data_IF_012481527336
#
_entry.id   IF_012481527336
#
_cell.length_a   1.000
_cell.length_b   1.000
_cell.length_c   1.000
_cell.angle_alpha   90.00
_cell.angle_beta   90.00
_cell.angle_gamma   90.00
#
_symmetry.space_group_name_H-M   'P 1'
#
loop_
_entity.id
_entity.type
_entity.pdbx_description
1 polymer ?
#
# COMPACT_ATOMS: atom_id res chain seq x y z
N UNK A 1 5.44 18.30 -11.18
CA UNK A 1 5.90 18.12 -12.02
C UNK A 1 5.91 18.03 -12.80
N UNK A 2 6.11 18.52 -14.31
CA UNK A 2 5.78 17.52 -15.41
C UNK A 2 7.16 17.07 -15.87
N UNK A 3 8.14 17.19 -15.40
CA UNK A 3 9.71 16.19 -15.53
C UNK A 3 10.23 15.75 -14.56
N UNK A 4 9.17 15.47 -13.48
CA UNK A 4 9.77 14.75 -12.45
C UNK A 4 9.79 12.84 -13.48
N UNK A 5 10.45 12.57 -12.44
CA UNK A 5 11.53 10.88 -12.04
C UNK A 5 10.95 10.64 -11.37
N UNK A 6 11.07 9.08 -11.64
CA UNK A 6 10.81 7.97 -10.62
C UNK A 6 11.62 7.89 -9.20
N UNK A 7 13.05 8.27 -9.35
CA UNK A 7 13.89 9.03 -8.71
C UNK A 7 13.37 9.93 -8.10
N UNK A 8 13.07 11.09 -8.27
CA UNK A 8 12.52 12.43 -8.28
C UNK A 8 11.54 12.09 -6.81
N UNK A 9 10.54 11.24 -7.08
CA UNK A 9 9.53 10.94 -6.49
C UNK A 9 9.50 10.34 -5.50
N UNK A 10 10.23 8.69 -5.51
CA UNK A 10 11.08 8.58 -4.57
C UNK A 10 12.24 9.50 -3.17
N UNK A 11 12.62 10.35 -4.12
CA UNK A 11 13.42 11.03 -3.42
C UNK A 11 11.90 12.54 -1.96
N UNK A 12 11.36 12.38 -2.70
CA UNK A 12 10.94 13.31 -2.19
C UNK A 12 9.64 12.39 -1.22
N UNK A 13 9.37 11.16 -1.11
CA UNK A 13 9.12 10.21 -0.32
C UNK A 13 10.08 10.08 0.75
N UNK A 14 11.19 9.68 0.74
CA UNK A 14 12.47 9.80 1.53
C UNK A 14 12.00 11.32 2.58
N UNK A 15 12.20 12.03 1.90
CA UNK A 15 12.10 13.60 2.82
C UNK A 15 10.83 13.47 3.47
N UNK A 16 9.65 13.20 2.94
CA UNK A 16 8.78 12.67 4.40
C UNK A 16 9.17 11.82 5.21
N UNK A 17 9.79 10.60 4.43
CA UNK A 17 10.45 9.57 5.70
C UNK A 17 10.89 9.91 6.58
N UNK A 18 12.19 11.38 6.81
CA UNK A 18 12.53 11.47 7.62
C UNK A 18 12.02 12.64 8.38
N UNK A 19 10.92 13.43 7.94
CA UNK A 19 10.42 14.14 8.70
C UNK A 19 9.43 12.86 9.42
N UNK A 20 9.16 11.96 8.86
CA UNK A 20 8.23 11.86 10.01
C UNK A 20 9.13 10.91 11.76
N UNK A 21 9.90 10.11 11.13
CA UNK A 21 11.20 10.11 11.67
C UNK A 21 11.48 10.75 12.82
N UNK A 22 11.92 11.90 12.40
CA UNK A 22 12.31 13.05 13.61
C UNK A 22 10.88 13.42 13.78
N UNK A 23 9.59 13.54 14.21
CA UNK A 23 8.29 13.71 14.49
C UNK A 23 8.03 12.53 15.36
N UNK A 24 9.38 11.45 15.61
CA UNK A 24 9.11 10.51 16.33
C UNK A 24 8.13 9.17 16.08
N UNK A 25 7.84 9.27 15.26
CA UNK A 25 7.34 7.97 14.73
C UNK A 25 7.86 6.79 14.15
N UNK A 26 7.84 5.60 13.93
CA UNK A 26 8.49 4.29 13.77
C UNK A 26 8.50 3.75 12.41
N UNK A 27 8.65 2.95 12.01
CA UNK A 27 8.72 2.04 10.51
C UNK A 27 8.29 0.94 11.30
N UNK A 28 6.76 0.11 10.59
CA UNK A 28 6.25 -0.83 11.05
C UNK A 28 6.42 -2.07 9.69
N UNK A 29 6.34 -1.34 8.53
CA UNK A 29 6.38 -2.57 7.47
C UNK A 29 6.17 -1.06 5.92
N UNK A 30 6.03 -2.01 5.16
CA UNK A 30 5.87 -1.06 3.37
C UNK A 30 4.63 -1.60 3.08
N UNK A 31 4.09 -1.23 2.36
CA UNK A 31 2.47 -1.65 1.23
C UNK A 31 3.92 -1.86 -0.23
N UNK A 32 3.12 -2.21 -1.22
CA UNK A 32 3.57 -2.63 -2.21
C UNK A 32 2.06 -2.34 -3.11
N UNK A 33 2.00 -1.13 -3.99
CA UNK A 33 1.31 -1.11 -4.69
C UNK A 33 1.09 -0.92 -6.64
N UNK A 34 0.17 -1.53 -7.14
CA UNK A 34 0.47 -1.55 -8.83
C UNK A 34 1.32 -2.92 -9.17
N UNK A 35 0.66 -3.73 -8.37
CA UNK A 35 1.01 -5.35 -8.30
C UNK A 35 0.58 -5.64 -9.99
N UNK A 36 -0.41 -5.70 -10.57
CA UNK A 36 -1.16 -6.26 -11.66
C UNK A 36 0.01 -5.48 -13.01
N UNK A 37 0.04 -6.69 -13.21
CA UNK A 37 0.77 -6.01 -14.85
C UNK A 37 -0.12 -5.43 -15.52
N UNK A 38 -1.45 -5.70 -15.90
CA UNK A 38 -2.23 -4.74 -16.42
C UNK A 38 -2.65 -3.27 -16.42
N UNK A 39 -2.38 -3.40 -14.78
CA UNK A 39 -2.40 -1.80 -14.24
C UNK A 39 -1.21 -1.41 -14.64
N UNK A 40 0.33 -1.71 -14.26
CA UNK A 40 2.03 -1.19 -15.11
C UNK A 40 1.78 -0.54 -16.79
N UNK A 41 0.88 -2.10 -17.24
CA UNK A 41 0.75 -1.60 -18.68
C UNK A 41 -0.01 0.04 -18.73
N UNK A 42 -1.02 -0.40 -18.23
CA UNK A 42 -2.07 1.54 -18.50
C UNK A 42 -1.58 2.33 -17.80
N UNK A 43 -0.43 2.33 -16.88
CA UNK A 43 0.39 3.89 -16.62
C UNK A 43 1.61 4.02 -17.19
N UNK A 44 1.80 2.95 -17.92
CA UNK A 44 3.28 2.97 -18.74
C UNK A 44 4.58 2.74 -17.85
N UNK A 45 4.27 1.40 -16.31
CA UNK A 45 5.58 1.52 -15.63
C UNK A 45 5.89 0.15 -15.87
N UNK A 46 6.60 -0.17 -15.39
CA UNK A 46 7.33 -1.75 -15.66
C UNK A 46 7.51 -1.98 -13.96
N UNK A 47 7.89 -1.17 -13.25
CA UNK A 47 7.58 -1.83 -11.58
C UNK A 47 6.51 -1.76 -10.82
N UNK A 48 5.97 -2.09 -9.60
CA UNK A 48 5.25 -1.94 -8.71
C UNK A 48 5.89 -0.74 -8.06
N UNK A 49 5.10 0.06 -7.50
CA UNK A 49 5.44 1.15 -6.36
C UNK A 49 5.41 0.85 -4.83
N UNK A 50 6.01 1.71 -3.85
CA UNK A 50 5.70 1.34 -2.54
C UNK A 50 5.60 2.52 -1.74
N UNK A 51 5.38 2.54 -0.82
CA UNK A 51 4.62 3.14 -0.05
C UNK A 51 5.56 2.82 1.41
N UNK A 52 5.41 3.59 2.46
CA UNK A 52 6.56 3.25 4.12
C UNK A 52 4.80 3.52 5.27
N UNK A 53 4.85 2.19 5.78
CA UNK A 53 4.06 2.22 6.84
C UNK A 53 4.48 2.81 8.21
N UNK A 54 3.73 3.55 9.33
CA UNK A 54 4.13 3.92 10.19
C UNK A 54 2.92 3.79 11.11
N UNK A 55 3.58 3.86 12.38
CA UNK A 55 3.31 3.13 14.21
C UNK A 55 1.56 3.63 13.89
N UNK A 56 1.63 4.83 13.46
CA UNK A 56 0.16 5.72 13.56
C UNK A 56 -0.57 5.73 12.49
N UNK A 57 -0.40 4.39 11.65
CA UNK A 57 -1.19 4.46 10.31
C UNK A 57 -1.95 2.55 10.71
N UNK A 58 -1.43 2.00 11.71
CA UNK A 58 -2.02 1.03 12.39
C UNK A 58 -3.23 1.10 13.16
N UNK A 59 -4.33 0.29 12.43
CA UNK A 59 -5.43 0.47 13.16
C UNK A 59 -6.42 -0.90 13.53
N UNK A 60 -6.51 -0.73 14.63
CA UNK A 60 -7.53 -2.33 15.12
C UNK A 60 -8.55 -2.63 14.18
N UNK A 61 -8.51 -4.04 14.12
CA UNK A 61 -9.89 -4.83 13.29
C UNK A 61 -11.02 -4.14 14.23
N UNK A 62 -12.12 -3.13 13.97
CA UNK A 62 -13.19 -2.69 14.16
C UNK A 62 -13.37 -1.37 14.72
N UNK A 63 -12.21 -1.10 14.83
CA UNK A 63 -11.55 0.91 15.10
C UNK A 63 -12.86 1.55 14.00
N UNK A 64 -13.17 2.31 14.89
CA UNK A 64 -14.07 3.30 14.63
C UNK A 64 -13.51 4.64 13.84
N UNK A 65 -13.08 5.19 12.36
CA UNK A 65 -12.14 6.27 12.45
C UNK A 65 -12.78 7.39 12.68
N UNK A 66 -12.58 8.55 12.84
CA UNK A 66 -12.91 9.69 12.96
C UNK A 66 -13.10 10.16 11.97
N UNK A 67 -14.63 11.17 11.93
CA UNK A 67 -14.48 12.23 10.68
C UNK A 67 -13.12 12.99 10.73
N UNK A 68 -13.38 12.97 9.47
CA UNK A 68 -11.80 13.95 9.29
C UNK A 68 -10.51 13.92 9.60
N UNK A 69 -10.37 12.50 10.37
CA UNK A 69 -8.75 11.58 9.98
C UNK A 69 -8.43 11.82 8.60
N UNK A 70 -8.98 11.57 7.69
CA UNK A 70 -8.60 11.35 5.77
C UNK A 70 -9.69 12.34 5.71
N UNK A 71 -8.81 12.65 4.37
CA UNK A 71 -9.27 13.68 3.04
C UNK A 71 -10.24 12.89 2.11
N UNK A 72 -10.07 11.90 1.98
CA UNK A 72 -11.03 11.33 0.65
C UNK A 72 -10.77 9.75 0.91
N UNK A 73 -10.76 8.70 1.68
CA UNK A 73 -10.31 7.98 1.83
C UNK A 73 -11.03 6.49 0.63
N UNK A 74 -10.21 5.65 0.49
CA UNK A 74 -10.60 4.63 -0.05
C UNK A 74 -9.95 3.43 0.47
N UNK A 75 -10.52 2.02 0.52
CA UNK A 75 -9.69 0.61 0.71
C UNK A 75 -9.71 0.02 0.20
N UNK A 76 -8.81 -0.51 0.46
CA UNK A 76 -7.80 -1.93 -0.59
C UNK A 76 -8.44 -3.06 0.20
N UNK A 77 -8.78 -4.58 -0.35
CA UNK A 77 -8.27 -5.53 0.29
C UNK A 77 -7.27 -6.42 -0.13
N UNK A 78 -6.15 -6.10 0.57
CA UNK A 78 -4.90 -6.88 0.83
C UNK A 78 -4.69 -8.18 1.57
N UNK A 79 -3.34 -8.67 1.09
CA UNK A 79 -2.14 -9.84 2.08
C UNK A 79 -1.65 -9.05 2.24
N UNK A 80 -1.19 -9.03 4.13
CA UNK A 80 0.16 -8.80 4.63
C UNK A 80 0.79 -10.22 4.80
N UNK A 81 2.33 -9.70 4.75
CA UNK A 81 2.98 -10.70 5.25
C UNK A 81 3.39 -10.16 6.15
N UNK A 82 3.33 -10.84 7.62
CA UNK A 82 4.18 -10.58 9.08
C UNK A 82 5.64 -11.04 8.78
N UNK A 83 6.72 -10.22 8.70
CA UNK A 83 8.01 -11.05 9.01
C UNK A 83 8.37 -11.16 10.37
N UNK A 84 9.03 -12.29 10.18
CA UNK A 84 9.69 -12.70 11.59
C UNK A 84 11.21 -12.55 11.35
N UNK A 85 12.08 -12.49 10.82
CA UNK A 85 13.35 -11.26 10.33
C UNK A 85 13.34 -10.38 9.24
N UNK A 86 14.36 -9.45 9.89
CA UNK A 86 14.23 -8.65 8.84
C UNK A 86 15.10 -9.34 7.60
N UNK A 87 14.61 -8.67 6.13
CA UNK A 87 14.93 -8.76 4.78
C UNK A 87 15.86 -7.35 3.76
N UNK A 88 16.44 -7.26 3.20
CA UNK A 88 16.91 -6.30 2.22
C UNK A 88 17.92 -6.55 1.39
N UNK A 89 18.49 -5.89 0.75
CA UNK A 89 19.31 -5.96 -0.15
C UNK A 89 18.84 -6.44 -1.87
N UNK A 90 19.60 -6.03 -2.59
CA UNK A 90 19.58 -6.49 -4.38
C UNK A 90 19.22 -8.11 -4.59
N UNK A 91 19.61 -8.77 -3.52
CA UNK A 91 19.35 -10.20 -4.04
C UNK A 91 18.24 -11.04 -3.29
N UNK A 92 17.72 -10.51 -2.83
CA UNK A 92 15.99 -10.71 -2.41
C UNK A 92 15.64 -11.80 -3.35
N UNK A 93 15.50 -13.02 -2.99
CA UNK A 93 14.71 -13.78 -3.93
C UNK A 93 13.41 -14.59 -3.13
N UNK A 94 12.57 -14.61 -4.05
CA UNK A 94 10.96 -15.08 -3.28
C UNK A 94 11.26 -16.18 -1.67
N UNK A 95 12.25 -16.95 -2.17
CA UNK A 95 12.45 -17.97 -0.93
C UNK A 95 13.16 -17.28 0.02
N UNK A 96 13.90 -16.37 0.04
CA UNK A 96 14.07 -15.61 1.57
C UNK A 96 13.12 -14.80 1.67
N UNK A 97 12.32 -13.98 1.20
CA UNK A 97 10.72 -13.81 1.36
C UNK A 97 10.10 -15.01 2.21
N UNK A 98 9.49 -15.85 1.64
CA UNK A 98 8.93 -17.02 2.28
C UNK A 98 9.97 -17.44 3.94
N UNK A 99 11.13 -18.02 3.25
CA UNK A 99 11.37 -17.90 4.67
C UNK A 99 12.11 -16.73 5.83
N UNK A 100 11.72 -15.50 5.24
CA UNK A 100 11.27 -14.63 6.23
C UNK A 100 9.90 -14.25 7.09
N UNK A 101 8.92 -14.99 6.12
CA UNK A 101 7.61 -14.61 6.93
C UNK A 101 6.97 -15.50 7.97
N UNK A 102 6.44 -14.88 8.85
CA UNK A 102 6.14 -15.44 10.16
C UNK A 102 4.39 -16.21 9.58
N UNK A 103 3.84 -15.42 9.34
CA UNK A 103 2.22 -15.90 8.47
C UNK A 103 2.16 -14.66 8.29
N UNK A 104 1.01 -15.32 6.70
CA UNK A 104 0.02 -14.19 6.05
C UNK A 104 -1.15 -13.81 7.15
N UNK A 105 -1.59 -12.58 6.69
CA UNK A 105 -3.12 -12.50 7.28
C UNK A 105 -3.70 -11.39 6.27
N UNK A 106 -5.44 -11.58 6.60
CA UNK A 106 -5.76 -10.35 5.69
C UNK A 106 -5.66 -9.18 6.07
N UNK A 107 -5.92 -8.36 4.84
CA UNK A 107 -5.65 -7.00 5.71
C UNK A 107 -6.52 -5.99 4.74
N UNK A 108 -6.68 -4.86 5.05
CA UNK A 108 -7.60 -3.45 4.49
C UNK A 108 -6.34 -2.40 4.79
N UNK A 109 -6.00 -1.61 3.09
CA UNK A 109 -5.02 -0.76 3.30
C UNK A 109 -6.19 0.28 3.18
N UNK A 110 -5.79 1.33 3.78
CA UNK A 110 -6.55 2.94 3.69
C UNK A 110 -5.89 3.69 2.46
N UNK A 111 -6.28 3.94 1.93
CA UNK A 111 -5.71 5.18 0.88
C UNK A 111 -6.27 6.79 1.07
N UNK A 112 -5.39 7.39 1.07
CA UNK A 112 -5.77 8.22 1.27
C UNK A 112 -4.88 9.81 0.53
N UNK A 113 -5.05 10.31 -0.27
CA UNK A 113 -4.15 11.24 -0.79
C UNK A 113 -4.21 12.87 -0.69
N UNK A 114 -3.25 13.70 -0.43
CA UNK A 114 -2.75 14.81 -0.42
C UNK A 114 -2.98 15.73 -1.22
N UNK A 115 -2.30 15.27 -2.66
CA UNK A 115 -2.30 15.76 -3.90
C UNK A 115 -3.76 15.59 -4.35
N UNK A 116 -4.09 16.50 -5.38
CA UNK A 116 -5.29 16.53 -5.89
C UNK A 116 -5.27 15.51 -6.32
N UNK A 117 -6.15 15.33 -7.37
CA UNK A 117 -6.13 13.70 -8.29
C UNK A 117 -6.52 14.51 -9.90
N UNK A 118 -6.45 15.51 -9.67
CA UNK A 118 -6.30 16.36 -11.05
C UNK A 118 -6.63 17.71 -10.54
N UNK A 119 -5.54 18.27 -11.80
CA UNK A 119 -5.39 20.28 -11.49
C UNK A 119 -6.82 20.91 -12.04
N UNK A 120 -7.34 21.32 -11.12
CA UNK A 120 -8.73 22.20 -11.61
C UNK A 120 -8.59 23.56 -12.29
N UNK A 121 -7.29 23.22 -12.52
CA UNK A 121 -7.36 24.80 -13.94
C UNK A 121 -7.09 23.65 -15.30
N UNK A 122 -6.67 22.49 -15.34
CA UNK A 122 -6.39 22.12 -16.33
C UNK A 122 -7.36 20.62 -16.66
N UNK A 123 -7.75 20.52 -15.71
CA UNK A 123 -8.43 18.65 -15.65
C UNK A 123 -7.21 17.47 -16.02
N UNK A 124 -5.99 17.93 -16.16
CA UNK A 124 -4.73 17.17 -16.10
C UNK A 124 -4.93 16.19 -14.88
N UNK A 125 -4.74 14.76 -14.58
CA UNK A 125 -5.11 14.01 -13.70
C UNK A 125 -3.46 13.97 -13.21
N UNK A 126 -3.45 13.61 -11.85
CA UNK A 126 -2.23 13.59 -11.25
C UNK A 126 -1.54 12.13 -11.36
N UNK A 127 0.01 12.10 -11.88
CA UNK A 127 0.80 11.03 -12.72
C UNK A 127 1.10 10.14 -11.24
N UNK A 128 1.69 8.71 -11.85
CA UNK A 128 2.35 7.83 -10.62
C UNK A 128 3.22 8.27 -9.68
N UNK A 129 3.95 9.53 -10.44
CA UNK A 129 5.40 10.09 -9.99
C UNK A 129 4.73 11.22 -8.86
N UNK A 130 3.39 11.45 -8.85
CA UNK A 130 2.73 12.70 -7.67
C UNK A 130 1.92 11.23 -6.60
N UNK A 131 1.57 10.34 -6.81
CA UNK A 131 1.42 9.24 -6.21
C UNK A 131 2.40 8.85 -5.32
N UNK A 132 3.51 8.20 -5.74
CA UNK A 132 4.95 8.09 -5.39
C UNK A 132 5.29 8.83 -4.32
N UNK A 133 5.28 10.41 -4.31
CA UNK A 133 6.20 11.77 -4.14
C UNK A 133 4.98 11.84 -2.61
N UNK A 134 3.73 11.14 -2.71
CA UNK A 134 2.40 11.34 -1.28
C UNK A 134 2.56 9.57 -0.93
N UNK A 135 3.66 9.01 -0.76
CA UNK A 135 3.66 8.00 0.10
C UNK A 135 3.12 6.99 -0.41
N UNK A 136 2.93 6.86 -1.87
CA UNK A 136 2.35 5.55 -2.80
C UNK A 136 0.13 5.66 -2.33
N UNK A 137 -0.10 7.43 -1.70
CA UNK A 137 -1.06 7.53 -1.05
C UNK A 137 -1.47 6.82 0.17
N UNK A 138 -0.72 6.14 0.42
CA UNK A 138 -0.73 5.34 1.64
C UNK A 138 -1.39 6.18 2.92
N UNK A 139 -2.33 5.55 4.00
CA UNK A 139 -2.47 6.14 5.14
C UNK A 139 -2.94 5.27 6.11
N UNK A 140 -3.11 3.75 6.22
CA UNK A 140 -3.38 3.54 6.95
C UNK A 140 -3.72 2.01 6.59
N UNK A 141 -3.70 1.10 7.93
CA UNK A 141 -3.90 -0.84 7.22
C UNK A 141 -4.55 -1.00 9.08
N UNK A 142 -5.45 -2.03 8.29
CA UNK A 142 -6.10 -3.32 9.33
C UNK A 142 -5.42 -4.22 8.81
N UNK A 143 -5.11 -5.17 9.81
CA UNK A 143 -4.91 -6.19 9.90
C UNK A 143 -6.05 -7.68 10.52
N UNK A 144 -6.38 -8.48 9.80
CA UNK A 144 -6.97 -9.12 10.02
C UNK A 144 -6.42 -10.04 11.46
N UNK A 145 -7.25 -10.87 11.97
CA UNK A 145 -7.16 -11.56 13.43
C UNK A 145 -6.54 -13.08 12.89
N UNK A 146 -6.98 -13.35 11.71
CA UNK A 146 -6.62 -14.66 11.06
C UNK A 146 -5.12 -14.43 10.58
N UNK A 147 -4.23 -15.82 11.14
CA UNK A 147 -2.97 -15.99 10.85
C UNK A 147 -2.41 -17.29 10.03
N UNK A 148 -1.93 -17.16 8.61
CA UNK A 148 -1.64 -18.50 7.74
C UNK A 148 -0.59 -18.57 7.77
N UNK A 149 -0.17 -20.12 7.61
CA UNK A 149 1.33 -20.19 6.98
C UNK A 149 1.36 -19.38 5.28
N UNK A 150 2.48 -19.38 5.60
CA UNK A 150 2.50 -18.87 3.55
C UNK A 150 2.56 -19.54 2.62
N UNK A 151 2.66 -21.12 2.96
CA UNK A 151 2.30 -21.62 1.74
C UNK A 151 1.09 -23.00 2.40
N UNK A 152 -0.33 -22.49 3.07
CA UNK A 152 -1.06 -22.79 3.49
C UNK A 152 -2.03 -22.71 1.96
N UNK A 153 -2.01 -21.80 1.51
CA UNK A 153 -2.66 -21.78 0.20
C UNK A 153 -1.85 -21.15 -0.90
N UNK A 154 -2.52 -21.24 -2.49
CA UNK A 154 -1.68 -20.54 -3.08
C UNK A 154 -2.71 -19.45 -3.20
N UNK A 155 -1.58 -18.19 -3.07
CA UNK A 155 -2.01 -16.83 -2.73
C UNK A 155 -2.49 -16.32 -3.82
N UNK A 156 -2.22 -16.76 -4.81
CA UNK A 156 -2.97 -16.12 -6.58
C UNK A 156 -4.25 -16.12 -6.64
N UNK A 157 -4.92 -17.71 -6.01
CA UNK A 157 -6.20 -17.77 -6.00
C UNK A 157 -6.81 -17.68 -4.70
N UNK A 158 -6.38 -16.72 -3.92
CA UNK A 158 -7.37 -16.07 -2.71
C UNK A 158 -8.17 -15.13 -3.34
N UNK A 159 -9.41 -14.71 -2.62
CA UNK A 159 -10.09 -13.90 -3.49
C UNK A 159 -10.77 -13.37 -2.38
N UNK A 160 -10.59 -11.81 -2.71
CA UNK A 160 -11.60 -10.81 -2.04
C UNK A 160 -12.97 -10.01 -2.07
N UNK A 161 -13.75 -9.74 -1.51
CA UNK A 161 -14.71 -9.25 -2.20
C UNK A 161 -14.72 -8.28 -0.86
N UNK A 162 -15.54 -6.67 -1.14
CA UNK A 162 -15.66 -5.60 -0.41
C UNK A 162 -17.35 -5.46 -0.92
N UNK A 163 -17.76 -5.29 0.28
CA UNK A 163 -19.24 -4.95 0.56
C UNK A 163 -19.83 -3.48 1.08
N UNK A 164 -20.23 -3.13 0.86
CA UNK A 164 -20.80 -1.85 1.49
C UNK A 164 -22.55 -1.91 1.15
N UNK A 165 -23.29 -1.76 2.47
CA UNK A 165 -24.20 -1.87 2.88
C UNK A 165 -24.87 -3.30 2.19
N UNK A 166 -24.49 -4.19 2.30
CA UNK A 166 -24.85 -5.73 1.96
C UNK A 166 -24.77 -5.91 0.17
N UNK A 167 -24.55 -5.31 -0.29
CA UNK A 167 -24.00 -4.98 -1.76
C UNK A 167 -22.77 -5.67 -2.28
N UNK A 168 -21.88 -6.09 -3.02
CA UNK A 168 -20.89 -6.35 -3.57
C UNK A 168 -20.20 -5.02 -4.24
N UNK A 169 -19.44 -4.07 -4.18
CA UNK A 169 -18.76 -3.05 -4.56
C UNK A 169 -17.68 -3.39 -5.70
N UNK A 170 -16.97 -4.31 -5.06
CA UNK A 170 -15.48 -4.46 -6.08
C UNK A 170 -15.11 -6.24 -5.42
N UNK A 171 -14.87 -6.82 -6.38
CA UNK A 171 -13.95 -8.33 -6.52
C UNK A 171 -12.56 -8.38 -6.85
N UNK A 172 -11.62 -8.99 -5.96
CA UNK A 172 -10.11 -9.03 -7.02
C UNK A 172 -9.61 -10.47 -6.34
N UNK A 173 -8.50 -11.09 -7.19
CA UNK A 173 -7.90 -12.00 -6.76
C UNK A 173 -6.19 -11.96 -5.99
N UNK A 174 -6.08 -12.69 -5.54
CA UNK A 174 -3.90 -12.45 -5.29
C UNK A 174 -2.86 -12.27 -6.16
N UNK A 175 -3.61 -12.72 -7.65
CA UNK A 175 -2.89 -13.15 -8.62
C UNK A 175 -2.76 -11.85 -9.50
N UNK A 176 -4.36 -10.82 -9.18
CA UNK A 176 -4.46 -9.70 -9.89
C UNK A 176 -3.59 -8.72 -10.00
#
# INVERSE_FOLDING_TARGET
HPEMTMDDAYAVQNAIYQAKLAEGQNVIGWKIGLTSKAMQNALGIDIPDSGILFDQMLFESGAVVPKGRFIQPRIEAEIAFVMKSAIGGADVTRDVVIGATDHVTPAIEILDTRILRADPATGKARTVYDTISDNAANAGIVLGAEKHAIDAFDLRWVGGMVFRGGEIEETGLGAG
#
